data_IF_701430393404
#
_entry.id   IF_701430393404
#
_cell.length_a   1.000
_cell.length_b   1.000
_cell.length_c   1.000
_cell.angle_alpha   90.00
_cell.angle_beta   90.00
_cell.angle_gamma   90.00
#
_symmetry.space_group_name_H-M   'P 1'
#
loop_
_entity.id
_entity.type
_entity.pdbx_description
1 polymer ?
#
# COMPACT_ATOMS: atom_id res chain seq x y z
N UNK A 1 19.11 -25.51 15.04
CA UNK A 1 18.86 -24.65 15.90
C UNK A 1 19.42 -24.18 17.10
N UNK A 2 20.84 -23.29 17.07
CA UNK A 2 21.44 -23.18 17.96
C UNK A 2 20.95 -22.13 19.19
N UNK A 3 20.31 -22.08 20.74
CA UNK A 3 19.50 -20.61 20.99
C UNK A 3 20.60 -19.66 21.25
N UNK A 4 21.63 -19.62 21.11
CA UNK A 4 22.97 -18.73 21.04
C UNK A 4 22.89 -17.43 20.33
N UNK A 5 21.96 -18.02 18.97
CA UNK A 5 21.86 -17.00 17.82
C UNK A 5 20.36 -16.10 18.49
N UNK A 6 19.92 -16.40 19.67
CA UNK A 6 18.89 -15.33 19.86
C UNK A 6 19.51 -14.11 21.07
N UNK A 7 20.82 -14.79 21.38
CA UNK A 7 21.33 -13.88 21.95
C UNK A 7 21.99 -12.48 21.10
N UNK A 8 22.16 -12.72 19.58
CA UNK A 8 22.94 -12.34 19.21
C UNK A 8 22.14 -11.53 18.37
N UNK A 9 20.41 -10.89 18.82
CA UNK A 9 19.86 -10.40 17.41
C UNK A 9 19.86 -9.20 18.32
N UNK A 10 19.99 -7.81 17.01
CA UNK A 10 19.81 -6.45 17.23
C UNK A 10 18.79 -5.84 16.83
N UNK A 11 18.21 -4.45 17.28
CA UNK A 11 17.36 -3.90 17.00
C UNK A 11 16.89 -3.53 15.49
N UNK A 12 17.99 -4.03 14.40
CA UNK A 12 17.60 -4.27 13.24
C UNK A 12 17.04 -5.25 12.54
N UNK A 13 17.21 -6.00 13.60
CA UNK A 13 16.23 -7.46 12.99
C UNK A 13 14.98 -7.61 13.35
N UNK A 14 14.73 -6.84 14.04
CA UNK A 14 13.03 -6.33 14.13
C UNK A 14 12.48 -4.99 13.49
N UNK A 15 13.44 -4.37 13.20
CA UNK A 15 12.76 -3.04 12.07
C UNK A 15 12.75 -3.83 10.47
N UNK A 16 13.69 -4.67 10.08
CA UNK A 16 13.43 -5.13 9.02
C UNK A 16 11.97 -6.44 8.75
N UNK A 17 11.74 -6.41 9.92
CA UNK A 17 10.29 -7.41 10.16
C UNK A 17 9.43 -6.21 9.78
N UNK A 18 9.14 -5.49 9.93
CA UNK A 18 7.92 -4.67 9.76
C UNK A 18 7.54 -4.58 8.36
N UNK A 19 5.95 -4.30 8.72
CA UNK A 19 5.65 -4.28 7.02
C UNK A 19 5.85 -3.05 6.54
N UNK A 20 6.10 -2.05 7.10
CA UNK A 20 6.41 -0.92 6.26
C UNK A 20 8.35 -1.42 5.88
N UNK A 21 9.10 -1.72 6.22
CA UNK A 21 10.14 -2.31 5.66
C UNK A 21 10.21 -3.10 4.75
N UNK A 22 8.92 -4.33 4.91
CA UNK A 22 8.85 -5.08 4.09
C UNK A 22 8.26 -4.66 2.76
N UNK A 23 7.26 -4.02 2.85
CA UNK A 23 6.69 -3.31 1.70
C UNK A 23 7.92 -2.71 0.47
N UNK A 24 8.80 -2.06 1.12
CA UNK A 24 9.82 -1.29 0.24
C UNK A 24 11.19 -2.06 0.04
N UNK A 25 10.87 -3.23 0.37
CA UNK A 25 11.92 -4.28 -0.28
C UNK A 25 11.60 -5.12 -1.12
N UNK A 26 10.02 -5.03 -1.11
CA UNK A 26 8.63 -5.85 -2.08
C UNK A 26 8.70 -4.89 -3.28
N UNK A 27 9.88 -3.87 -3.25
CA UNK A 27 8.80 -2.67 -4.38
C UNK A 27 7.88 -2.50 -4.49
N UNK A 28 6.88 -2.45 -3.63
CA UNK A 28 5.31 -1.88 -3.57
C UNK A 28 5.28 -0.35 -3.31
N UNK A 29 6.44 0.14 -2.56
CA UNK A 29 6.25 1.62 -2.33
C UNK A 29 7.56 2.31 -2.51
N UNK A 30 7.73 3.45 -3.22
CA UNK A 30 8.99 4.34 -3.29
C UNK A 30 9.73 4.47 -2.29
N UNK A 31 9.20 4.61 -1.50
CA UNK A 31 10.08 4.77 -0.03
C UNK A 31 9.57 4.53 1.62
N UNK A 32 10.12 4.52 2.42
CA UNK A 32 10.00 3.88 3.37
C UNK A 32 8.66 5.04 4.08
N UNK A 33 8.55 6.03 3.73
CA UNK A 33 7.79 7.05 4.35
C UNK A 33 6.04 6.71 3.16
N UNK A 34 6.17 6.56 1.63
CA UNK A 34 5.57 6.10 1.19
C UNK A 34 4.40 4.99 0.95
N UNK A 35 5.50 3.92 1.98
CA UNK A 35 4.94 2.83 2.35
C UNK A 35 4.14 3.13 3.51
N UNK A 36 4.61 3.77 4.47
CA UNK A 36 3.46 4.13 5.62
C UNK A 36 2.30 5.34 5.20
N UNK A 37 2.57 5.35 4.59
CA UNK A 37 0.89 6.57 4.08
C UNK A 37 0.08 5.26 3.39
N UNK A 38 0.66 4.56 2.51
CA UNK A 38 -0.33 3.10 1.95
C UNK A 38 -0.74 2.29 3.07
N UNK A 39 -0.22 1.89 3.93
CA UNK A 39 -0.59 1.00 4.88
C UNK A 39 -2.14 1.97 5.86
N UNK A 40 -1.20 2.88 6.22
CA UNK A 40 -2.50 3.50 6.90
C UNK A 40 -3.63 3.78 6.07
N UNK A 41 -3.42 4.51 4.95
CA UNK A 41 -4.68 4.58 3.81
C UNK A 41 -5.64 2.86 3.61
N UNK A 42 -5.19 2.43 4.26
CA UNK A 42 -5.71 0.65 4.19
C UNK A 42 -5.29 0.19 2.60
N UNK A 43 -4.14 0.66 2.09
CA UNK A 43 -4.38 -0.05 0.31
C UNK A 43 -3.44 -1.76 0.46
N UNK A 44 -2.90 -2.01 1.80
CA UNK A 44 -2.24 -3.14 1.75
C UNK A 44 -2.75 -4.40 2.40
N UNK A 45 -2.71 -5.40 2.29
CA UNK A 45 -3.36 -6.79 2.97
C UNK A 45 -2.35 -7.59 2.98
N UNK A 46 -2.56 -8.14 4.09
CA UNK A 46 -1.07 -9.58 3.81
C UNK A 46 -2.06 -10.82 4.25
N UNK A 47 -2.28 -11.45 3.06
CA UNK A 47 -3.35 -12.76 2.91
C UNK A 47 -4.51 -12.40 2.39
N UNK A 48 -5.50 -12.31 2.97
CA UNK A 48 -7.05 -12.08 3.06
C UNK A 48 -7.34 -10.37 3.84
N UNK A 49 -6.46 -9.98 4.83
CA UNK A 49 -6.80 -9.17 6.02
C UNK A 49 -6.06 -7.84 5.49
N UNK A 50 -6.82 -6.83 5.31
CA UNK A 50 -6.24 -5.26 4.95
C UNK A 50 -5.52 -4.90 6.47
N UNK A 51 -4.16 -5.01 6.59
CA UNK A 51 -3.45 -4.02 7.50
C UNK A 51 -2.97 -2.87 7.60
N UNK A 52 -3.59 -2.02 8.55
CA UNK A 52 -3.69 -0.57 8.76
C UNK A 52 -2.54 0.07 9.71
N UNK A 53 -1.40 -0.57 10.46
CA UNK A 53 -0.43 -0.80 11.39
C UNK A 53 0.56 -0.70 10.58
N UNK A 54 1.86 -0.01 10.38
CA UNK A 54 2.86 -0.03 10.08
C UNK A 54 4.01 -0.86 10.82
N UNK A 55 3.91 -1.27 12.10
CA UNK A 55 4.45 -1.76 13.35
C UNK A 55 4.07 -3.31 13.30
N UNK A 56 3.17 -3.46 12.11
CA UNK A 56 2.97 -5.12 12.07
C UNK A 56 3.84 -5.98 11.97
N UNK A 57 4.31 -6.59 12.62
CA UNK A 57 5.81 -7.92 12.19
C UNK A 57 5.08 -9.01 11.72
N UNK A 58 5.63 -8.95 10.32
CA UNK A 58 5.13 -10.21 9.26
C UNK A 58 6.10 -11.11 9.62
N UNK A 59 5.20 -12.23 9.74
CA UNK A 59 5.78 -14.07 9.66
C UNK A 59 5.99 -14.21 8.30
N UNK A 60 7.31 -15.39 8.29
CA UNK A 60 7.87 -15.64 6.99
C UNK A 60 6.40 -16.72 6.27
N UNK A 61 5.53 -17.32 6.45
CA UNK A 61 4.82 -18.07 5.75
C UNK A 61 3.45 -16.86 4.96
N UNK A 62 3.80 -15.29 5.83
CA UNK A 62 3.11 -14.28 5.12
C UNK A 62 3.50 -13.65 4.33
N UNK A 63 4.97 -13.63 4.73
CA UNK A 63 5.61 -12.78 3.53
C UNK A 63 5.43 -12.74 1.98
N UNK A 64 5.36 -13.84 1.40
CA UNK A 64 4.87 -14.10 0.30
C UNK A 64 3.04 -13.35 -0.15
N UNK A 65 2.39 -13.12 0.45
CA UNK A 65 1.11 -12.85 0.12
C UNK A 65 0.64 -11.49 0.66
N UNK A 66 1.94 -10.80 1.02
CA UNK A 66 1.65 -9.30 0.97
C UNK A 66 1.71 -8.57 -0.16
N UNK A 67 0.44 -7.70 -0.91
CA UNK A 67 -0.16 -7.38 -1.78
C UNK A 67 -0.66 -6.15 -1.40
N UNK A 68 -1.29 -5.46 -2.88
CA UNK A 68 -2.73 -4.39 -2.75
C UNK A 68 -3.95 -5.24 -2.24
N UNK A 69 -4.74 -4.28 -1.38
CA UNK A 69 -6.18 -4.97 -1.22
C UNK A 69 -6.63 -5.07 -2.61
N UNK A 70 -7.70 -5.90 -1.92
CA UNK A 70 -8.98 -5.41 -3.94
C UNK A 70 -9.20 -4.82 -3.41
N UNK A 71 -10.03 -3.98 -2.99
CA UNK A 71 -10.90 -2.79 -2.95
C UNK A 71 -9.87 -1.49 -2.85
N UNK A 72 -8.63 -1.39 -3.12
CA UNK A 72 -8.12 -0.42 -2.91
C UNK A 72 -7.89 0.24 -4.43
N UNK A 73 -8.14 1.51 -4.74
CA UNK A 73 -8.10 1.97 -6.05
C UNK A 73 -7.10 1.98 -6.33
N UNK A 74 -6.13 1.83 -5.90
CA UNK A 74 -4.88 1.24 -6.65
C UNK A 74 -4.41 -0.16 -7.24
N UNK A 75 -5.16 -0.94 -6.88
CA UNK A 75 -5.24 -2.31 -7.56
C UNK A 75 -5.78 -2.33 -9.05
N UNK A 76 -5.14 -3.13 -9.62
CA UNK A 76 -5.62 -3.24 -11.27
C UNK A 76 -7.34 -3.33 -11.37
N UNK A 77 -7.85 -3.68 -10.37
CA UNK A 77 -8.91 -3.44 -10.47
C UNK A 77 -10.22 -2.83 -9.51
N UNK A 78 -9.33 -1.72 -9.19
CA UNK A 78 -10.05 -0.78 -7.95
C UNK A 78 -11.03 0.29 -8.67
N UNK A 79 -12.27 0.83 -7.79
CA UNK A 79 -12.58 1.83 -8.22
C UNK A 79 -11.83 3.10 -8.04
N UNK A 80 -11.46 4.06 -8.78
CA UNK A 80 -10.86 5.51 -8.36
C UNK A 80 -11.42 6.13 -7.59
N UNK A 81 -10.37 6.14 -6.36
CA UNK A 81 -11.06 6.91 -5.20
C UNK A 81 -11.55 8.70 -5.69
N UNK A 82 -12.71 9.05 -4.24
CA UNK A 82 -13.38 10.07 -4.44
C UNK A 82 -12.78 10.97 -5.25
N UNK A 83 -11.89 11.58 -4.60
CA UNK A 83 -11.37 12.90 -5.48
C UNK A 83 -11.00 12.86 -6.86
N UNK A 84 -10.48 11.62 -7.27
CA UNK A 84 -10.26 11.50 -8.64
C UNK A 84 -11.37 11.27 -9.21
N UNK A 85 -12.58 10.52 -9.13
CA UNK A 85 -13.93 10.32 -9.46
C UNK A 85 -14.44 12.08 -9.43
N UNK A 86 -14.47 12.77 -8.56
CA UNK A 86 -15.16 14.31 -8.23
C UNK A 86 -14.12 15.13 -9.79
N UNK A 87 -12.68 14.61 -9.98
CA UNK A 87 -11.72 15.56 -10.79
C UNK A 87 -12.14 14.81 -12.09
N UNK A 88 -12.17 13.78 -12.64
CA UNK A 88 -12.75 13.22 -14.00
C UNK A 88 -14.09 13.58 -14.55
N UNK A 89 -14.85 13.78 -13.63
CA UNK A 89 -16.50 14.12 -13.56
C UNK A 89 -16.24 16.07 -13.79
N UNK A 90 -15.10 16.61 -13.11
CA UNK A 90 -14.97 17.99 -13.93
C UNK A 90 -14.74 18.13 -14.89
N UNK A 91 -13.62 17.38 -15.16
CA UNK A 91 -13.06 17.45 -16.77
C UNK A 91 -13.85 17.34 -17.76
N UNK A 92 -14.45 15.81 -17.58
CA UNK A 92 -15.72 15.45 -18.46
C UNK A 92 -16.57 16.75 -18.83
N UNK A 93 -17.65 17.40 -17.74
CA UNK A 93 -17.88 18.71 -17.79
C UNK A 93 -17.46 20.04 -18.81
N UNK A 94 -15.77 20.26 -18.44
CA UNK A 94 -15.71 21.20 -18.81
C UNK A 94 -15.52 21.04 -20.12
N UNK A 95 -15.30 19.63 -20.58
CA UNK A 95 -14.98 19.51 -22.37
C UNK A 95 -16.09 19.64 -23.04
N UNK A 96 -17.56 19.31 -22.09
CA UNK A 96 -18.66 19.45 -22.44
C UNK A 96 -18.97 20.77 -22.93
N UNK A 97 -18.60 21.33 -22.37
CA UNK A 97 -18.91 22.81 -22.09
C UNK A 97 -17.78 23.75 -22.97
N UNK A 98 -16.62 22.88 -23.52
CA UNK A 98 -15.95 23.80 -24.49
C UNK A 98 -16.47 23.10 -26.04
N UNK A 99 -16.84 21.83 -26.21
CA UNK A 99 -17.75 21.58 -27.39
C UNK A 99 -18.91 22.08 -27.75
N UNK A 100 -19.58 22.53 -26.97
CA UNK A 100 -20.69 23.12 -26.97
C UNK A 100 -20.75 24.84 -27.24
N UNK A 101 -19.67 25.54 -27.36
CA UNK A 101 -19.40 26.61 -27.32
C UNK A 101 -18.71 26.75 -28.95
N UNK A 102 -18.20 25.76 -29.25
CA UNK A 102 -17.59 25.48 -30.90
C UNK A 102 -18.37 25.28 -31.81
N UNK A 103 -19.17 24.43 -31.56
CA UNK A 103 -20.62 24.79 -32.01
C UNK A 103 -21.87 25.78 -32.81
#
# INVERSE_FOLDING_TARGET
MKLDYVLGLKVEDFLERRLQTQLLRLALAKSIHHARVLIRQRHIRVRKQVVNIPSFIVRLDSQKHIDFALRSPLSSGGRPGRVKRKNMRKGEKGAAEEDAEED
#
